data_IF_341919121386
#
_entry.id   IF_341919121386
#
_cell.length_a   1.000
_cell.length_b   1.000
_cell.length_c   1.000
_cell.angle_alpha   90.00
_cell.angle_beta   90.00
_cell.angle_gamma   90.00
#
_symmetry.space_group_name_H-M   'P 1'
#
loop_
_entity.id
_entity.type
_entity.pdbx_description
1 polymer ?
#
# COMPACT_ATOMS: atom_id res chain seq x y z
N UNK A 1 -2.17 20.82 -4.24
CA UNK A 1 -1.76 19.71 -5.95
C UNK A 1 -3.02 19.81 -6.60
N UNK A 2 -4.04 18.84 -5.69
CA UNK A 2 -4.90 18.27 -6.57
C UNK A 2 -5.61 18.78 -7.97
N UNK A 3 -6.16 20.04 -7.44
CA UNK A 3 -7.05 20.99 -8.33
C UNK A 3 -6.21 21.92 -9.12
N UNK A 4 -4.70 21.57 -8.80
CA UNK A 4 -4.01 21.93 -10.03
C UNK A 4 -3.90 21.41 -11.32
N UNK A 5 -3.66 19.98 -10.97
CA UNK A 5 -3.29 18.99 -11.72
C UNK A 5 -4.52 17.82 -12.31
N UNK A 6 -5.81 18.44 -11.78
CA UNK A 6 -7.32 18.27 -12.24
C UNK A 6 -7.26 17.90 -13.42
N UNK A 7 -7.58 16.73 -14.17
CA UNK A 7 -8.27 16.86 -16.00
C UNK A 7 -6.80 16.04 -16.74
N UNK A 8 -5.52 16.22 -16.12
CA UNK A 8 -4.48 15.64 -16.78
C UNK A 8 -4.77 13.81 -16.87
N UNK A 9 -5.26 12.93 -18.10
CA UNK A 9 -5.03 11.98 -18.03
C UNK A 9 -3.58 11.28 -17.52
N UNK A 10 -3.73 9.83 -16.86
CA UNK A 10 -2.29 9.12 -16.60
C UNK A 10 -1.70 10.01 -15.17
N UNK A 11 -2.29 11.36 -14.53
CA UNK A 11 -1.90 11.89 -13.36
C UNK A 11 -2.77 11.93 -12.46
N UNK A 12 -1.90 10.99 -11.21
CA UNK A 12 -2.78 10.63 -9.89
C UNK A 12 -1.98 11.39 -8.70
N UNK A 13 -2.80 12.38 -8.16
CA UNK A 13 -2.62 13.27 -6.90
C UNK A 13 -3.09 13.31 -5.68
N UNK A 14 -2.35 12.80 -4.09
CA UNK A 14 -2.65 12.62 -3.50
C UNK A 14 -2.01 13.56 -2.13
N UNK A 15 -2.96 14.49 -1.85
CA UNK A 15 -1.96 15.69 -1.10
C UNK A 15 -0.90 16.78 -1.60
N UNK A 16 0.38 15.95 -1.44
CA UNK A 16 2.13 16.23 -2.03
C UNK A 16 2.01 15.04 -2.98
N UNK A 17 1.94 14.72 -2.78
CA UNK A 17 2.40 13.02 -3.82
C UNK A 17 1.74 13.34 -5.26
N UNK A 18 2.62 13.20 -6.62
CA UNK A 18 2.32 13.21 -7.50
C UNK A 18 2.54 11.65 -8.39
N UNK A 19 1.92 10.89 -8.75
CA UNK A 19 1.99 9.51 -9.46
C UNK A 19 1.81 10.35 -10.96
N UNK A 20 2.56 10.06 -12.12
CA UNK A 20 2.66 9.98 -13.33
C UNK A 20 2.22 8.33 -13.93
N UNK A 21 1.55 8.37 -14.95
CA UNK A 21 1.80 6.48 -15.64
C UNK A 21 1.27 6.76 -17.23
N UNK A 22 2.17 6.06 -17.72
CA UNK A 22 2.19 6.12 -19.29
C UNK A 22 1.87 4.89 -19.64
N UNK A 23 1.70 4.26 -20.42
CA UNK A 23 1.79 2.89 -21.17
C UNK A 23 3.16 2.99 -22.43
N UNK A 24 3.93 3.71 -22.53
CA UNK A 24 5.28 4.48 -22.63
C UNK A 24 5.99 4.96 -22.37
N UNK A 25 7.60 5.28 -22.65
CA UNK A 25 7.99 6.29 -22.22
C UNK A 25 7.84 7.35 -22.58
N UNK A 26 7.17 7.81 -24.08
CA UNK A 26 6.91 9.04 -24.63
C UNK A 26 5.45 9.51 -23.75
N UNK A 27 4.66 8.74 -23.61
CA UNK A 27 3.52 9.46 -23.33
C UNK A 27 3.73 9.48 -21.72
N UNK A 28 4.20 8.99 -21.16
CA UNK A 28 4.85 9.32 -19.77
C UNK A 28 5.40 10.65 -19.62
N UNK A 29 6.47 11.20 -20.46
CA UNK A 29 7.52 11.97 -20.66
C UNK A 29 6.55 13.23 -21.22
N UNK A 30 5.76 13.24 -22.28
CA UNK A 30 4.10 14.34 -22.45
C UNK A 30 4.13 14.34 -21.42
N UNK A 31 2.91 13.70 -20.54
CA UNK A 31 2.28 13.73 -19.15
C UNK A 31 3.47 14.59 -17.95
N UNK A 32 4.40 14.52 -17.85
CA UNK A 32 5.70 15.07 -17.02
C UNK A 32 5.48 16.56 -17.52
N UNK A 33 6.10 16.42 -18.77
CA UNK A 33 6.45 18.31 -19.00
C UNK A 33 4.81 18.91 -19.15
N UNK A 34 3.78 18.39 -19.18
CA UNK A 34 2.21 18.76 -18.85
C UNK A 34 2.35 19.11 -17.11
N UNK A 35 2.59 18.54 -16.50
CA UNK A 35 2.59 18.66 -14.91
C UNK A 35 3.53 19.94 -14.67
N UNK A 36 5.01 19.41 -15.09
CA UNK A 36 6.04 20.41 -14.35
C UNK A 36 5.24 21.97 -15.55
N UNK A 37 4.35 22.18 -16.57
CA UNK A 37 4.17 23.27 -17.19
C UNK A 37 3.17 23.89 -16.26
N UNK A 38 2.30 22.96 -15.61
CA UNK A 38 1.15 23.56 -14.84
C UNK A 38 1.83 23.96 -13.11
N UNK A 39 2.78 23.33 -12.67
CA UNK A 39 3.23 23.92 -12.05
C UNK A 39 4.18 24.90 -11.48
N UNK A 40 4.66 25.37 -12.91
CA UNK A 40 5.79 26.10 -13.19
C UNK A 40 4.57 27.29 -13.26
N UNK A 41 3.40 27.72 -13.79
CA UNK A 41 2.28 28.44 -14.09
C UNK A 41 2.15 28.87 -12.56
N UNK A 42 2.01 28.20 -11.84
CA UNK A 42 1.74 28.06 -10.22
C UNK A 42 2.28 28.63 -9.27
N UNK A 43 3.74 28.85 -9.48
CA UNK A 43 4.29 28.87 -8.91
C UNK A 43 5.07 27.59 -7.60
N UNK A 44 4.83 26.79 -8.33
CA UNK A 44 5.45 25.65 -7.67
C UNK A 44 6.60 24.66 -7.54
N UNK A 45 7.49 24.72 -7.04
CA UNK A 45 8.42 24.27 -7.60
C UNK A 45 9.00 23.03 -6.87
N UNK A 46 9.32 22.03 -7.66
CA UNK A 46 9.68 20.51 -6.85
C UNK A 46 10.95 20.34 -6.58
N UNK A 47 10.94 19.09 -5.92
CA UNK A 47 12.53 18.71 -5.34
C UNK A 47 13.37 18.27 -5.59
N UNK A 48 14.15 18.38 -6.56
CA UNK A 48 14.60 17.59 -7.46
C UNK A 48 15.07 16.22 -6.81
N UNK A 49 15.89 15.55 -5.83
CA UNK A 49 16.07 14.80 -5.26
C UNK A 49 14.85 13.69 -4.33
N UNK A 50 13.54 14.36 -4.70
CA UNK A 50 12.62 13.25 -4.38
C UNK A 50 11.58 12.70 -5.48
N UNK A 51 12.07 12.79 -6.82
CA UNK A 51 11.61 12.45 -8.15
C UNK A 51 12.41 11.32 -8.49
N UNK A 52 11.68 9.68 -9.20
CA UNK A 52 12.26 8.98 -9.66
C UNK A 52 11.38 8.94 -11.17
N UNK A 53 12.36 8.93 -12.32
CA UNK A 53 12.03 8.86 -13.88
C UNK A 53 11.93 7.63 -14.21
N UNK A 54 11.08 7.30 -15.23
CA UNK A 54 11.41 6.35 -16.31
C UNK A 54 11.83 4.65 -15.35
N UNK A 55 11.10 4.37 -14.34
CA UNK A 55 11.09 3.61 -13.96
C UNK A 55 9.57 2.68 -14.08
N UNK A 56 9.77 1.35 -14.29
CA UNK A 56 9.19 -0.06 -14.03
C UNK A 56 7.74 0.04 -12.94
N UNK A 57 8.50 0.65 -11.67
CA UNK A 57 7.77 0.34 -10.08
C UNK A 57 8.54 1.25 -9.53
N UNK A 58 7.43 1.81 -8.96
CA UNK A 58 7.64 2.70 -7.92
C UNK A 58 6.63 3.26 -6.68
N UNK A 59 7.51 3.45 -5.12
CA UNK A 59 6.70 3.39 -4.12
C UNK A 59 5.66 4.33 -4.50
N UNK A 60 4.04 4.59 -3.83
CA UNK A 60 2.85 5.06 -3.74
C UNK A 60 2.16 5.40 -2.95
N UNK A 61 2.10 6.22 -1.90
CA UNK A 61 1.21 6.00 -0.80
C UNK A 61 1.56 4.69 0.12
N UNK A 62 2.42 4.25 0.38
CA UNK A 62 2.80 2.77 1.00
C UNK A 62 2.59 1.72 -0.12
N UNK A 63 2.66 2.04 -0.64
CA UNK A 63 2.58 0.67 -2.00
C UNK A 63 3.39 0.98 -3.10
N UNK A 64 3.65 -0.43 -3.61
CA UNK A 64 4.55 -0.45 -4.52
C UNK A 64 3.50 -0.44 -5.80
N UNK A 65 3.66 0.37 -6.74
CA UNK A 65 2.86 0.76 -8.26
C UNK A 65 3.61 -0.19 -9.04
N UNK A 66 3.35 -0.87 -10.29
CA UNK A 66 3.50 -1.28 -11.44
C UNK A 66 3.00 -1.49 -12.21
N UNK A 67 3.46 -1.85 -13.37
CA UNK A 67 2.55 -2.16 -14.92
C UNK A 67 1.31 -2.81 -14.56
N UNK A 68 1.29 -3.90 -13.91
CA UNK A 68 0.42 -5.27 -13.65
C UNK A 68 -0.69 -4.69 -11.83
N UNK A 69 -0.69 -3.34 -11.63
CA UNK A 69 -1.07 -2.89 -10.44
C UNK A 69 -0.09 -2.51 -9.05
N UNK A 70 -1.00 -3.04 -7.84
CA UNK A 70 -0.35 -2.10 -6.60
C UNK A 70 -0.12 -3.23 -5.42
N UNK A 71 1.45 -3.35 -4.79
CA UNK A 71 1.52 -4.31 -4.09
C UNK A 71 1.93 -4.23 -2.76
N UNK A 72 2.30 -4.69 -1.87
CA UNK A 72 2.39 -3.87 -0.12
C UNK A 72 3.89 -4.13 -0.55
N UNK A 73 4.28 -3.23 0.65
CA UNK A 73 5.80 -2.67 0.49
C UNK A 73 6.30 -4.12 1.56
N UNK A 74 7.68 -4.39 0.56
CA UNK A 74 8.60 -5.42 1.88
C UNK A 74 9.12 -4.74 2.94
N UNK A 75 8.50 -3.95 3.54
CA UNK A 75 8.68 -3.58 5.13
C UNK A 75 7.83 -4.57 6.13
N UNK A 76 6.76 -5.23 5.58
CA UNK A 76 5.76 -5.32 6.15
C UNK A 76 6.54 -6.48 6.39
N UNK A 77 7.18 -7.66 5.61
CA UNK A 77 8.19 -8.76 5.52
C UNK A 77 8.89 -8.63 6.91
N UNK A 78 9.41 -7.38 6.85
CA UNK A 78 10.53 -7.11 7.89
C UNK A 78 9.87 -7.25 9.36
N UNK A 79 8.59 -6.43 9.22
CA UNK A 79 8.26 -6.35 10.83
C UNK A 79 7.75 -7.75 10.96
N UNK A 80 7.11 -8.61 10.32
CA UNK A 80 6.56 -9.86 10.80
C UNK A 80 7.45 -10.70 11.32
N UNK A 81 8.75 -10.68 10.81
CA UNK A 81 9.86 -11.66 11.78
C UNK A 81 10.28 -10.90 13.27
N UNK A 82 9.91 -9.58 13.17
CA UNK A 82 10.03 -8.97 14.28
C UNK A 82 9.30 -9.32 15.85
N UNK A 83 7.92 -9.57 15.26
CA UNK A 83 6.98 -10.00 15.86
C UNK A 83 7.32 -11.24 16.70
N UNK A 84 7.48 -12.09 15.83
CA UNK A 84 7.92 -13.64 16.20
C UNK A 84 9.01 -13.56 17.36
N UNK A 85 9.71 -12.35 17.31
CA UNK A 85 10.89 -12.14 18.54
C UNK A 85 10.31 -11.83 19.70
N UNK A 86 9.18 -11.14 19.50
CA UNK A 86 9.16 -9.94 21.21
C UNK A 86 7.38 -10.12 21.38
N UNK A 87 6.43 -11.07 22.29
CA UNK A 87 5.75 -11.27 22.58
C UNK A 87 4.79 -10.36 23.39
N UNK A 88 4.40 -8.94 23.19
CA UNK A 88 3.70 -8.04 23.31
C UNK A 88 2.92 -7.74 23.35
N UNK A 89 2.04 -7.08 24.17
CA UNK A 89 0.70 -6.54 23.61
C UNK A 89 1.27 -5.38 22.74
N UNK A 90 2.18 -4.76 22.79
CA UNK A 90 2.38 -3.30 22.37
C UNK A 90 2.84 -3.21 20.60
N UNK A 91 3.58 -4.57 20.26
CA UNK A 91 3.68 -5.27 19.25
C UNK A 91 2.71 -5.96 18.30
N UNK A 92 1.72 -6.46 19.06
CA UNK A 92 0.92 -7.08 18.76
C UNK A 92 -0.04 -6.17 17.82
N UNK A 93 -0.55 -4.96 18.38
CA UNK A 93 -1.21 -3.81 18.21
C UNK A 93 -0.83 -3.23 17.16
N UNK A 94 0.49 -2.84 17.24
CA UNK A 94 1.30 -2.37 15.59
C UNK A 94 1.50 -3.07 14.51
N UNK A 95 1.52 -4.56 14.50
CA UNK A 95 0.93 -5.66 13.91
C UNK A 95 -0.42 -5.70 13.32
N UNK A 96 -1.18 -5.93 13.56
CA UNK A 96 -2.82 -5.90 13.35
C UNK A 96 -3.12 -4.15 12.70
N UNK A 97 -2.43 -3.24 13.38
CA UNK A 97 -2.67 -2.10 12.62
C UNK A 97 -1.99 -2.01 10.98
N UNK A 98 -0.97 -2.61 10.97
CA UNK A 98 0.10 -2.50 9.46
C UNK A 98 -0.87 -3.52 8.82
N UNK A 99 -1.44 -5.10 9.46
CA UNK A 99 -1.89 -5.93 8.64
C UNK A 99 -3.49 -4.79 8.15
N UNK A 100 -4.11 -4.79 9.00
CA UNK A 100 -5.44 -3.40 8.13
C UNK A 100 -5.00 -2.52 7.36
N UNK A 101 -3.73 -1.69 7.06
CA UNK A 101 -3.45 -0.88 6.23
C UNK A 101 -3.95 -1.93 5.23
N UNK A 102 -2.90 -3.08 5.58
CA UNK A 102 -3.10 -3.66 3.84
C UNK A 102 -4.09 -5.17 3.94
N UNK A 103 -5.08 -4.63 4.51
CA UNK A 103 -6.87 -5.69 4.46
C UNK A 103 -6.93 -6.12 3.47
N UNK A 104 -6.92 -5.05 2.09
CA UNK A 104 -7.08 -5.14 0.93
C UNK A 104 -6.48 -6.54 0.37
N UNK A 105 -5.71 -6.80 0.51
CA UNK A 105 -4.81 -8.26 0.27
C UNK A 105 -4.92 -9.24 0.80
N UNK A 106 -5.84 -9.12 2.03
CA UNK A 106 -5.87 -10.31 2.88
C UNK A 106 -7.66 -10.92 2.42
N UNK A 107 -7.18 -11.92 2.18
CA UNK A 107 -9.02 -12.24 2.26
C UNK A 107 -9.76 -12.84 3.63
N UNK A 108 -10.89 -12.03 3.94
CA UNK A 108 -11.36 -12.40 5.20
C UNK A 108 -10.38 -12.14 6.81
N UNK A 109 -9.56 -10.58 6.45
CA UNK A 109 -9.03 -10.43 7.47
C UNK A 109 -9.12 -10.28 9.08
N UNK A 110 -10.68 -10.42 9.24
CA UNK A 110 -11.82 -10.17 10.64
C UNK A 110 -11.53 -11.83 11.17
N UNK A 111 -11.40 -12.81 10.27
CA UNK A 111 -11.49 -14.03 10.81
C UNK A 111 -10.43 -14.20 11.03
N UNK A 112 -9.17 -14.45 10.10
CA UNK A 112 -7.88 -14.34 10.40
C UNK A 112 -6.95 -13.58 11.44
N UNK A 113 -7.93 -12.72 12.13
CA UNK A 113 -7.18 -11.84 13.36
C UNK A 113 -7.94 -12.25 14.54
N UNK A 114 -9.25 -12.58 14.61
CA UNK A 114 -9.96 -13.23 15.63
C UNK A 114 -9.46 -13.29 17.19
N UNK A 115 -8.47 -14.26 16.80
CA UNK A 115 -7.82 -14.58 18.56
C UNK A 115 -6.79 -13.57 18.89
N UNK A 116 -5.83 -13.19 17.93
CA UNK A 116 -4.96 -12.31 18.35
C UNK A 116 -5.49 -10.92 18.68
N UNK A 117 -6.89 -10.61 18.47
CA UNK A 117 -7.80 -9.30 18.72
C UNK A 117 -8.46 -8.91 20.39
N UNK A 118 -8.37 -10.46 20.35
CA UNK A 118 -8.49 -11.02 21.92
C UNK A 118 -7.96 -10.64 22.75
N UNK A 119 -6.26 -10.77 22.49
CA UNK A 119 -5.13 -10.66 23.02
C UNK A 119 -5.25 -8.98 23.68
N UNK A 120 -5.60 -8.43 22.92
CA UNK A 120 -5.55 -6.82 23.02
C UNK A 120 -5.95 -6.33 24.20
N UNK A 121 -7.65 -7.53 24.67
CA UNK A 121 -8.88 -7.10 25.34
C UNK A 121 -8.29 -6.69 26.65
N UNK A 122 -8.45 -5.13 27.28
CA UNK A 122 -8.27 -5.18 28.66
C UNK A 122 -9.24 -5.63 29.68
N UNK A 123 -8.43 -6.42 30.73
CA UNK A 123 -8.42 -7.24 31.59
C UNK A 123 -7.40 -8.93 30.90
N UNK A 124 -7.61 -8.92 29.59
CA UNK A 124 -7.15 -10.77 29.27
C UNK A 124 -5.77 -10.49 29.50
N UNK A 125 -5.00 -11.94 30.11
CA UNK A 125 -3.76 -12.02 29.97
C UNK A 125 -3.36 -12.32 28.20
N UNK A 126 -2.26 -12.13 28.80
CA UNK A 126 -1.58 -12.23 27.26
C UNK A 126 -0.97 -13.51 26.95
N UNK A 127 -1.88 -14.58 26.22
CA UNK A 127 -1.27 -15.63 26.46
C UNK A 127 -1.87 -15.99 24.91
N UNK A 128 -0.17 -16.48 24.23
CA UNK A 128 0.18 -16.69 23.08
C UNK A 128 -0.32 -18.10 22.78
N UNK A 129 -1.66 -18.21 22.33
CA UNK A 129 -2.04 -19.41 22.25
C UNK A 129 -1.61 -19.88 20.46
N UNK A 130 -1.97 -21.21 20.39
CA UNK A 130 -1.31 -22.63 19.27
C UNK A 130 -2.14 -21.66 18.23
N UNK A 131 -3.95 -20.99 18.45
CA UNK A 131 -4.29 -20.58 17.52
C UNK A 131 -4.02 -19.27 17.40
N UNK A 132 -3.30 -18.69 17.73
CA UNK A 132 -3.17 -17.54 17.71
C UNK A 132 -1.46 -17.32 16.22
N UNK A 133 -0.71 -18.21 16.89
CA UNK A 133 0.37 -19.07 15.95
C UNK A 133 0.10 -18.87 14.63
N UNK A 134 -1.47 -19.63 14.32
CA UNK A 134 -1.72 -20.29 13.02
C UNK A 134 -2.44 -19.32 12.39
N UNK A 135 -2.79 -18.78 13.01
CA UNK A 135 -3.29 -17.15 12.54
C UNK A 135 -2.53 -16.08 12.15
N UNK A 136 -1.26 -15.91 12.91
CA UNK A 136 -0.41 -15.07 12.38
C UNK A 136 0.62 -15.75 11.39
N UNK A 137 0.68 -17.06 11.40
CA UNK A 137 1.12 -17.60 10.14
C UNK A 137 0.48 -17.56 8.58
N UNK A 138 -0.65 -17.70 8.72
CA UNK A 138 -1.74 -17.69 7.71
C UNK A 138 -1.97 -15.78 6.86
N UNK A 139 -1.67 -14.95 8.03
CA UNK A 139 -2.01 -13.41 7.60
C UNK A 139 -0.56 -13.25 7.07
N UNK A 140 0.64 -13.90 7.35
CA UNK A 140 2.38 -13.37 7.28
C UNK A 140 2.10 -14.28 5.40
N UNK A 141 1.80 -15.54 4.98
CA UNK A 141 1.53 -16.19 3.99
C UNK A 141 0.53 -15.41 2.68
N UNK A 142 -0.50 -14.74 3.39
CA UNK A 142 -1.31 -14.04 2.30
C UNK A 142 -0.49 -12.88 2.19
N UNK A 143 0.11 -12.20 2.83
CA UNK A 143 1.01 -10.73 2.80
C UNK A 143 1.99 -10.89 2.05
N UNK A 144 2.76 -11.98 1.57
CA UNK A 144 3.79 -12.45 1.14
C UNK A 144 3.48 -13.10 -0.28
N UNK A 145 2.13 -13.61 -0.61
CA UNK A 145 1.66 -13.99 -1.22
C UNK A 145 0.74 -13.07 -1.89
N UNK A 146 0.76 -11.90 -1.82
CA UNK A 146 -0.28 -11.40 -1.80
C UNK A 146 -0.70 -10.96 -3.74
N UNK A 147 -1.38 -11.14 -4.18
CA UNK A 147 -1.54 -11.51 -5.64
C UNK A 147 -1.41 -9.38 -5.54
N UNK A 148 -0.95 -9.27 -7.15
CA UNK A 148 -1.58 -7.42 -7.69
C UNK A 148 -2.52 -7.48 -7.86
N UNK A 149 -2.84 -6.32 -6.96
CA UNK A 149 -4.16 -5.58 -7.41
C UNK A 149 -4.29 -5.03 -8.43
N UNK A 150 -4.67 -5.34 -9.35
CA UNK A 150 -4.46 -4.73 -10.71
C UNK A 150 -6.01 -3.39 -10.45
N UNK A 151 -5.46 -2.00 -11.35
CA UNK A 151 -6.20 -1.31 -11.72
C UNK A 151 -7.62 -1.40 -11.85
N UNK A 152 -8.35 -0.93 -10.82
CA UNK A 152 -10.43 -1.02 -11.08
C UNK A 152 -10.41 -1.24 -12.37
N UNK A 153 -11.35 -1.86 -13.65
CA UNK A 153 -11.54 -1.98 -14.90
C UNK A 153 -13.23 -1.33 -14.37
N UNK A 154 -13.39 -0.18 -14.95
CA UNK A 154 -14.73 0.21 -14.97
C UNK A 154 -15.60 -0.69 -16.43
N UNK A 155 -14.94 -1.31 -17.15
CA UNK A 155 -15.58 -1.88 -18.52
C UNK A 155 -15.77 -3.40 -17.76
N UNK A 156 -15.19 -3.70 -16.44
CA UNK A 156 -14.91 -5.29 -16.25
C UNK A 156 -16.85 -5.33 -15.33
N UNK A 157 -17.45 -6.13 -15.95
CA UNK A 157 -18.72 -6.81 -15.03
C UNK A 157 -18.59 -7.17 -13.44
N UNK A 158 -18.48 -6.12 -12.60
CA UNK A 158 -18.66 -6.61 -11.40
C UNK A 158 -19.19 -7.28 -10.40
N UNK A 159 -20.45 -8.18 -11.33
CA UNK A 159 -21.20 -9.07 -11.05
C UNK A 159 -20.71 -10.08 -11.27
N UNK A 160 -20.47 -11.03 -9.67
CA UNK A 160 -20.26 -12.68 -9.48
C UNK A 160 -20.37 -12.84 -8.12
#
# INVERSE_FOLDING_TARGET
>A
MEHILEGLDGVRVYQDDVLIVGSNEKEQDDRLRAVLSMLRDVGLALKAEKYKFNVEEIEYLGHVVNGTGIQPKAELVNMINRLKTSQSKEELLTFLGMAEFYSKFIPNMTQKTMSMRELLRKGKEFLWTRRCEEEFCSLNQCLNVAPNLGSFDTTDDVRK
#
